data_IF_843524306187
#
_entry.id   IF_843524306187
#
_cell.length_a   1.000
_cell.length_b   1.000
_cell.length_c   1.000
_cell.angle_alpha   90.00
_cell.angle_beta   90.00
_cell.angle_gamma   90.00
#
_symmetry.space_group_name_H-M   'P 1'
#
loop_
_entity.id
_entity.type
_entity.pdbx_description
1 polymer ?
#
# COMPACT_ATOMS: atom_id res chain seq x y z
N UNK A 1 -26.14 22.70 5.83
CA UNK A 1 -25.46 21.91 6.42
C UNK A 1 -24.59 20.69 5.74
N UNK A 2 -23.23 20.78 5.88
CA UNK A 2 -22.76 19.58 4.90
C UNK A 2 -22.37 18.82 5.57
N UNK A 3 -22.81 17.38 5.63
CA UNK A 3 -22.84 16.17 6.41
C UNK A 3 -21.40 15.69 7.40
N UNK A 4 -20.64 16.06 6.40
CA UNK A 4 -19.30 16.03 7.19
C UNK A 4 -18.44 16.93 8.13
N UNK A 5 -19.34 18.55 8.09
CA UNK A 5 -18.89 19.29 8.81
C UNK A 5 -19.55 18.90 10.03
N UNK A 6 -20.90 18.60 10.12
CA UNK A 6 -21.69 18.02 11.07
C UNK A 6 -20.89 16.48 11.85
N UNK A 7 -20.90 15.91 11.65
CA UNK A 7 -19.98 14.49 11.42
C UNK A 7 -18.28 14.64 12.47
N UNK A 8 -17.85 15.29 11.72
CA UNK A 8 -16.40 15.90 12.34
C UNK A 8 -16.24 17.11 13.36
N UNK A 9 -17.42 17.83 13.57
CA UNK A 9 -17.55 18.66 14.85
C UNK A 9 -18.30 17.72 16.14
N UNK A 10 -16.93 18.37 17.29
CA UNK A 10 -17.48 17.27 18.29
C UNK A 10 -18.31 17.93 19.42
N UNK A 11 -18.90 19.20 18.77
CA UNK A 11 -20.22 19.82 19.53
C UNK A 11 -21.71 19.46 18.53
N UNK A 12 -21.60 18.64 17.72
CA UNK A 12 -22.69 17.93 16.83
C UNK A 12 -22.53 16.47 16.87
N UNK A 13 -21.64 16.01 17.00
CA UNK A 13 -21.32 14.75 16.45
C UNK A 13 -22.13 13.63 17.75
N UNK A 14 -22.12 14.35 18.89
CA UNK A 14 -23.24 13.59 20.07
C UNK A 14 -24.35 13.05 19.94
N UNK A 15 -25.16 13.70 18.71
CA UNK A 15 -26.13 13.56 18.14
C UNK A 15 -26.40 13.69 16.45
N UNK A 16 -25.61 12.83 16.17
CA UNK A 16 -26.13 12.87 14.69
C UNK A 16 -27.25 12.26 14.11
N UNK A 17 -27.40 12.70 13.26
CA UNK A 17 -28.83 11.95 12.99
C UNK A 17 -28.94 11.87 11.37
N UNK A 18 -29.27 10.49 11.25
CA UNK A 18 -29.23 10.31 9.57
C UNK A 18 -30.74 10.16 8.86
N UNK A 19 -30.89 10.64 8.06
CA UNK A 19 -32.07 10.46 6.85
C UNK A 19 -33.01 9.58 6.84
N UNK A 20 -32.32 8.03 7.05
CA UNK A 20 -32.82 6.71 7.40
C UNK A 20 -33.17 6.49 8.57
N UNK A 21 -32.39 6.50 9.20
CA UNK A 21 -33.19 6.19 10.84
C UNK A 21 -34.08 7.50 11.54
N UNK A 22 -33.42 8.42 11.15
CA UNK A 22 -34.32 9.56 11.79
C UNK A 22 -34.21 9.61 13.62
N UNK A 23 -33.28 8.99 14.06
CA UNK A 23 -32.66 8.54 15.44
C UNK A 23 -30.87 9.49 16.04
N UNK A 24 -31.11 10.11 16.85
CA UNK A 24 -29.57 10.61 16.90
C UNK A 24 -28.90 9.89 17.45
N UNK A 25 -27.85 9.62 16.98
CA UNK A 25 -26.63 8.62 17.37
C UNK A 25 -25.26 9.39 18.07
N UNK A 26 -25.00 8.96 18.61
CA UNK A 26 -23.36 9.39 19.52
C UNK A 26 -22.39 8.56 18.81
N UNK A 27 -21.60 9.68 18.43
CA UNK A 27 -20.53 9.14 17.43
C UNK A 27 -18.96 10.16 18.07
N UNK A 28 -19.29 10.88 19.18
CA UNK A 28 -18.22 11.44 20.29
C UNK A 28 -16.96 10.71 20.30
N UNK A 29 -16.92 9.09 20.47
CA UNK A 29 -16.11 8.33 20.72
C UNK A 29 -15.24 7.96 20.09
N UNK A 30 -15.60 8.18 18.52
CA UNK A 30 -15.20 7.70 17.08
C UNK A 30 -14.12 8.35 16.45
N UNK A 31 -12.88 7.56 16.13
CA UNK A 31 -11.94 7.91 15.89
C UNK A 31 -12.12 8.06 13.97
N UNK A 32 -12.01 9.66 13.39
CA UNK A 32 -12.00 9.87 12.00
C UNK A 32 -10.76 9.55 11.65
N UNK A 33 -10.75 8.88 10.71
CA UNK A 33 -9.20 9.05 9.85
C UNK A 33 -9.93 9.23 8.13
N UNK A 34 -9.39 10.36 7.72
CA UNK A 34 -9.29 10.32 6.24
C UNK A 34 -8.24 10.54 5.15
N UNK A 35 -7.93 10.04 4.06
CA UNK A 35 -7.06 10.36 3.02
C UNK A 35 -7.14 10.68 2.21
N UNK A 36 -6.29 11.56 1.52
CA UNK A 36 -6.35 12.65 -0.02
C UNK A 36 -5.11 12.42 -0.37
N UNK A 37 -5.26 12.35 -1.61
CA UNK A 37 -3.68 12.73 -2.84
C UNK A 37 -3.48 14.34 -2.80
N UNK A 38 -4.68 14.65 -2.63
CA UNK A 38 -4.91 16.75 -2.96
C UNK A 38 -6.38 17.30 -1.71
N UNK A 39 -5.64 17.90 -1.33
CA UNK A 39 -6.37 19.30 -0.25
C UNK A 39 -7.31 19.82 -0.89
N UNK A 40 -7.05 20.26 -2.46
CA UNK A 40 -7.38 21.74 -3.16
C UNK A 40 -8.80 21.40 -3.39
N UNK A 41 -9.43 20.58 -3.86
CA UNK A 41 -10.56 20.49 -3.92
C UNK A 41 -11.71 19.57 -2.33
N UNK A 42 -11.07 19.76 -1.85
CA UNK A 42 -11.72 19.84 -0.11
C UNK A 42 -12.02 20.94 0.12
N UNK A 43 -13.49 21.09 0.39
CA UNK A 43 -13.78 22.37 1.37
C UNK A 43 -13.41 22.83 2.56
N UNK A 44 -13.01 24.07 2.50
CA UNK A 44 -12.09 24.39 3.80
C UNK A 44 -12.49 24.56 5.58
N UNK A 45 -14.19 24.56 5.06
CA UNK A 45 -15.27 23.72 6.41
C UNK A 45 -14.59 22.22 7.12
N UNK A 46 -14.24 21.67 6.25
CA UNK A 46 -13.50 20.24 6.63
C UNK A 46 -12.43 20.42 6.60
N UNK A 47 -11.42 21.02 5.97
CA UNK A 47 -10.12 21.23 6.87
C UNK A 47 -9.76 21.27 7.54
N UNK A 48 -10.18 22.52 8.14
CA UNK A 48 -10.27 23.25 9.60
C UNK A 48 -10.87 22.15 10.89
N UNK A 49 -11.51 21.28 10.73
CA UNK A 49 -12.14 19.96 12.01
C UNK A 49 -10.90 18.98 11.37
N UNK A 50 -10.17 18.90 10.67
CA UNK A 50 -8.93 17.73 10.62
C UNK A 50 -7.50 18.61 10.67
N UNK A 51 -6.58 17.53 10.79
CA UNK A 51 -5.12 17.63 11.13
C UNK A 51 -4.52 16.92 10.35
N UNK A 52 -4.39 17.70 9.12
CA UNK A 52 -3.63 17.44 7.91
C UNK A 52 -2.33 16.98 8.44
N UNK A 53 -1.94 15.87 8.21
CA UNK A 53 -0.93 14.65 7.90
C UNK A 53 0.04 14.56 6.70
N UNK A 54 1.27 15.40 6.56
CA UNK A 54 1.47 15.34 5.43
C UNK A 54 2.79 13.89 5.07
N UNK A 55 2.43 12.87 4.25
CA UNK A 55 3.15 11.57 3.60
C UNK A 55 3.94 11.97 2.37
N UNK A 56 5.28 12.19 2.97
CA UNK A 56 6.62 12.36 1.70
C UNK A 56 6.55 11.04 1.40
N UNK A 57 7.12 11.41 -0.05
CA UNK A 57 7.68 10.45 -0.73
C UNK A 57 9.25 9.72 -0.54
N UNK A 58 8.84 8.25 -0.92
CA UNK A 58 9.97 7.39 -0.49
C UNK A 58 11.03 7.87 -1.53
N UNK A 59 12.57 8.07 -0.80
CA UNK A 59 14.03 7.48 -1.54
C UNK A 59 14.11 6.18 -1.65
N UNK A 60 14.93 5.82 -2.85
CA UNK A 60 15.04 4.70 -3.75
C UNK A 60 15.57 4.07 -2.55
N UNK A 61 16.61 4.29 -1.48
CA UNK A 61 17.26 3.22 -0.63
C UNK A 61 16.26 3.41 0.82
N UNK A 62 14.75 4.51 0.94
CA UNK A 62 14.24 3.78 1.82
C UNK A 62 13.07 2.46 1.32
N UNK A 63 12.91 3.03 -0.21
CA UNK A 63 12.23 1.44 -0.83
C UNK A 63 12.63 0.39 -0.92
N UNK A 64 14.13 0.45 -0.94
CA UNK A 64 14.97 -0.69 -0.94
C UNK A 64 14.75 -1.57 0.60
N UNK A 65 14.53 -0.58 1.38
CA UNK A 65 14.96 -0.92 3.11
C UNK A 65 12.88 -1.58 2.90
N UNK A 66 12.20 -1.14 2.70
CA UNK A 66 10.55 -1.50 2.50
C UNK A 66 10.41 -2.59 1.65
N UNK A 67 11.10 -2.84 0.75
CA UNK A 67 11.02 -3.43 -0.45
C UNK A 67 11.72 -5.33 0.31
N UNK A 68 13.16 -5.02 0.84
CA UNK A 68 13.52 -6.02 1.50
C UNK A 68 12.25 -6.76 3.06
N UNK A 69 11.97 -5.89 3.55
CA UNK A 69 11.76 -6.19 5.36
C UNK A 69 10.07 -6.45 5.05
N UNK A 70 9.72 -5.58 4.41
CA UNK A 70 8.15 -5.65 4.40
C UNK A 70 7.82 -6.42 3.16
N UNK A 71 7.88 -6.24 2.20
CA UNK A 71 7.29 -6.11 0.82
C UNK A 71 6.92 -7.46 0.34
N UNK A 72 8.48 -7.96 0.08
CA UNK A 72 8.64 -8.96 0.05
C UNK A 72 8.28 -10.34 0.41
N UNK A 73 8.52 -10.37 2.06
CA UNK A 73 7.72 -11.19 2.91
C UNK A 73 6.63 -10.92 2.76
N UNK A 74 5.91 -10.36 2.82
CA UNK A 74 4.28 -9.96 2.82
C UNK A 74 3.91 -10.74 1.40
N UNK A 75 4.48 -10.37 0.34
CA UNK A 75 4.29 -11.38 -1.43
C UNK A 75 4.54 -12.87 -1.19
N UNK A 76 5.13 -13.10 -0.39
CA UNK A 76 6.13 -14.77 -0.51
C UNK A 76 4.83 -15.26 0.62
N UNK A 77 4.51 -14.51 1.56
CA UNK A 77 3.03 -15.14 2.21
C UNK A 77 1.93 -15.01 1.45
N UNK A 78 1.87 -13.97 1.16
CA UNK A 78 0.33 -14.40 0.24
C UNK A 78 0.42 -15.27 -1.55
N UNK A 79 1.89 -15.79 -1.56
CA UNK A 79 1.52 -16.59 -2.61
C UNK A 79 1.97 -17.71 -2.18
N UNK A 80 2.05 -18.12 -1.36
CA UNK A 80 2.12 -19.39 -0.51
C UNK A 80 3.49 -20.51 -0.42
N UNK A 81 4.67 -19.60 -1.07
CA UNK A 81 5.71 -20.48 -1.30
C UNK A 81 6.76 -20.29 -0.04
N UNK A 82 7.52 -21.05 -0.47
CA UNK A 82 8.34 -21.58 0.61
C UNK A 82 9.79 -20.41 0.78
N UNK A 83 10.09 -18.89 1.43
CA UNK A 83 11.12 -18.29 1.22
C UNK A 83 11.88 -18.33 1.19
N UNK A 84 12.40 -19.87 1.71
CA UNK A 84 13.65 -20.05 1.23
C UNK A 84 14.30 -20.58 0.23
N UNK A 85 13.20 -20.79 -0.58
CA UNK A 85 13.22 -21.59 -2.17
C UNK A 85 13.53 -19.89 -2.72
N UNK A 86 13.65 -18.86 -2.23
CA UNK A 86 13.39 -17.52 -3.50
C UNK A 86 15.17 -16.72 -2.84
N UNK A 87 15.83 -16.66 -3.74
CA UNK A 87 16.94 -15.45 -3.27
C UNK A 87 16.78 -14.46 -4.54
N UNK A 88 16.66 -13.05 -4.11
CA UNK A 88 16.99 -12.16 -5.16
C UNK A 88 18.50 -11.61 -4.94
N UNK A 89 19.07 -11.55 -5.83
CA UNK A 89 20.82 -10.46 -6.33
C UNK A 89 20.73 -9.07 -5.86
N UNK A 90 21.60 -8.70 -5.10
CA UNK A 90 21.81 -7.57 -4.51
C UNK A 90 22.01 -6.75 -5.65
N UNK A 91 22.25 -7.60 -6.64
CA UNK A 91 22.66 -6.12 -8.39
C UNK A 91 21.37 -5.75 -8.68
N UNK A 92 20.15 -6.86 -8.63
CA UNK A 92 18.91 -6.38 -9.57
C UNK A 92 17.86 -5.17 -8.60
N UNK A 93 18.00 -5.56 -7.53
CA UNK A 93 16.99 -4.50 -6.93
C UNK A 93 16.62 -3.10 -7.61
N UNK A 94 17.99 -2.59 -8.14
CA UNK A 94 17.40 -1.07 -8.90
C UNK A 94 16.42 -1.16 -9.74
N UNK A 95 16.73 -2.12 -10.74
CA UNK A 95 15.70 -2.59 -11.82
C UNK A 95 14.56 -3.04 -10.97
N UNK A 96 13.90 -3.86 -10.01
CA UNK A 96 12.90 -4.07 -8.94
C UNK A 96 12.14 -2.33 -9.09
N UNK A 97 12.76 -2.21 -8.39
CA UNK A 97 12.56 -0.35 -8.14
C UNK A 97 11.87 0.59 -8.91
N UNK A 98 12.18 0.34 -10.55
CA UNK A 98 12.37 1.26 -11.05
C UNK A 98 12.01 0.39 -12.42
N UNK A 99 10.93 -0.25 -12.40
CA UNK A 99 10.60 -1.14 -13.88
C UNK A 99 10.49 -0.56 -15.13
N UNK A 100 9.37 0.66 -14.72
CA UNK A 100 8.62 1.24 -16.01
C UNK A 100 9.02 3.06 -15.22
N UNK A 101 9.45 3.34 -14.41
CA UNK A 101 9.44 4.51 -14.43
C UNK A 101 9.95 5.35 -12.90
N UNK A 102 9.54 6.29 -12.73
CA UNK A 102 9.60 7.11 -11.06
C UNK A 102 8.46 6.84 -10.43
N UNK A 103 8.03 6.11 -9.51
CA UNK A 103 6.94 6.21 -8.83
C UNK A 103 7.44 6.69 -7.07
N UNK A 104 6.93 7.87 -6.88
CA UNK A 104 6.46 8.37 -5.36
C UNK A 104 6.42 7.30 -3.99
N UNK A 105 5.56 6.70 -4.22
CA UNK A 105 5.05 5.68 -3.60
C UNK A 105 6.51 4.52 -3.66
N UNK A 106 5.74 3.02 -2.81
CA UNK A 106 6.09 1.66 -3.17
C UNK A 106 4.81 0.47 -3.94
N UNK A 107 3.85 1.31 -4.97
CA UNK A 107 2.68 0.79 -5.33
C UNK A 107 3.41 -0.13 -6.60
N UNK A 108 4.55 0.18 -7.50
CA UNK A 108 4.91 -0.14 -8.51
C UNK A 108 6.10 -1.15 -7.80
N UNK A 109 6.68 -1.28 -6.65
CA UNK A 109 7.78 -1.95 -6.32
C UNK A 109 6.89 -3.53 -5.90
N UNK A 110 5.66 -3.08 -5.04
CA UNK A 110 4.48 -4.11 -4.74
C UNK A 110 4.01 -5.03 -5.34
N UNK A 111 3.75 -4.64 -6.61
CA UNK A 111 3.18 -5.16 -7.81
C UNK A 111 4.79 -5.99 -8.53
N UNK A 112 5.74 -5.61 -8.73
CA UNK A 112 6.90 -6.41 -9.02
C UNK A 112 7.18 -7.42 -8.81
N UNK A 113 7.63 -7.27 -6.96
CA UNK A 113 7.52 -8.49 -5.94
C UNK A 113 6.24 -9.47 -6.32
N UNK A 114 5.26 -8.81 -6.28
CA UNK A 114 4.24 -9.72 -6.35
C UNK A 114 4.14 -10.75 -7.69
N UNK A 115 4.46 -10.00 -8.44
CA UNK A 115 4.10 -11.00 -9.88
C UNK A 115 5.89 -11.89 -9.90
N UNK A 116 6.76 -11.31 -9.18
CA UNK A 116 7.85 -12.10 -9.10
C UNK A 116 7.50 -13.43 -8.27
N UNK A 117 6.57 -13.71 -7.24
CA UNK A 117 6.23 -14.57 -5.96
C UNK A 117 4.92 -15.36 -6.73
N UNK A 118 4.38 -14.76 -7.36
CA UNK A 118 3.06 -15.68 -8.49
C UNK A 118 3.80 -16.42 -9.55
N UNK A 119 5.00 -15.70 -10.26
CA UNK A 119 5.60 -16.03 -11.46
C UNK A 119 6.26 -18.04 -10.24
N UNK A 120 6.62 -17.52 -9.37
CA UNK A 120 7.40 -18.69 -8.81
C UNK A 120 6.89 -19.53 -8.37
N UNK A 121 5.45 -19.71 -7.79
CA UNK A 121 4.22 -20.14 -6.74
C UNK A 121 3.91 -21.03 -8.59
N UNK A 122 3.43 -20.39 -9.66
CA UNK A 122 3.64 -21.16 -10.57
C UNK A 122 4.80 -22.10 -11.46
N UNK A 123 5.73 -21.53 -11.46
CA UNK A 123 6.93 -22.89 -11.38
C UNK A 123 6.68 -24.17 -10.52
N UNK A 124 7.08 -23.66 -8.67
CA UNK A 124 6.25 -24.68 -8.44
C UNK A 124 5.47 -25.76 -8.66
N UNK A 125 4.16 -25.64 -8.35
CA UNK A 125 3.19 -26.00 -9.37
C UNK A 125 3.21 -26.74 -10.17
N UNK A 126 4.12 -26.57 -11.47
CA UNK A 126 4.87 -27.40 -12.74
C UNK A 126 5.42 -28.37 -13.00
N UNK A 127 6.20 -28.26 -10.78
CA UNK A 127 6.63 -29.33 -10.82
C UNK A 127 8.34 -28.76 -10.73
N UNK A 128 8.73 -27.33 -10.88
CA UNK A 128 9.97 -26.75 -10.39
C UNK A 128 10.49 -27.02 -9.37
N UNK A 129 11.76 -27.28 -8.89
CA UNK A 129 12.31 -27.24 -7.63
C UNK A 129 13.30 -26.47 -7.59
N UNK A 130 13.41 -25.95 -6.27
CA UNK A 130 14.27 -24.48 -6.45
C UNK A 130 15.63 -25.01 -6.17
N UNK A 131 16.46 -24.17 -5.65
CA UNK A 131 16.01 -22.73 -5.26
C UNK A 131 16.05 -21.63 -6.53
N UNK A 132 15.15 -21.01 -6.20
CA UNK A 132 15.08 -19.74 -7.46
C UNK A 132 15.40 -18.64 -7.29
N UNK A 133 16.72 -18.83 -8.19
CA UNK A 133 17.62 -17.50 -8.00
C UNK A 133 17.23 -16.57 -9.20
N UNK A 134 16.92 -14.94 -8.99
CA UNK A 134 16.59 -13.99 -9.61
C UNK A 134 17.71 -12.90 -9.54
N UNK A 135 18.19 -13.55 -10.72
CA UNK A 135 19.66 -12.32 -11.33
C UNK A 135 19.62 -11.06 -12.32
N UNK A 136 20.29 -10.86 -12.93
CA UNK A 136 19.77 -9.65 -14.11
C UNK A 136 19.72 -10.27 -15.49
N UNK A 137 19.81 -11.56 -15.21
CA UNK A 137 20.05 -12.31 -17.12
C UNK A 137 18.20 -12.74 -16.84
N UNK A 138 17.98 -13.22 -15.86
CA UNK A 138 16.67 -13.17 -16.03
C UNK A 138 15.15 -12.91 -15.22
N UNK A 139 15.72 -11.63 -14.63
CA UNK A 139 14.44 -10.73 -14.42
C UNK A 139 13.50 -10.47 -15.29
N UNK A 140 13.97 -10.22 -16.18
CA UNK A 140 13.00 -9.81 -17.39
C UNK A 140 11.81 -11.16 -17.22
N UNK A 141 12.11 -12.02 -17.09
CA UNK A 141 11.04 -13.16 -17.30
C UNK A 141 10.39 -13.58 -16.26
N UNK A 142 10.40 -12.51 -14.89
CA UNK A 142 9.72 -12.71 -14.18
C UNK A 142 9.12 -11.38 -13.44
N UNK A 143 9.30 -9.92 -13.82
CA UNK A 143 8.56 -9.09 -14.47
C UNK A 143 7.52 -8.60 -15.53
N UNK A 144 7.68 -9.43 -16.55
CA UNK A 144 6.54 -9.59 -17.87
C UNK A 144 5.90 -10.32 -17.18
#
# INVERSE_FOLDING_TARGET
MGVLVELLDPAQNQAFTDHYLDFPYDLSQVLFIATANNTGNIATAVLDRLEPIVMPSYSDEEKLIIGKNYLLPKAISEAGINGDLLSIDEAVWPQILRPLGFDSGIRSLSRSLQSICRKIARKQVEGGTGPFRITGDNLREYLS
#
